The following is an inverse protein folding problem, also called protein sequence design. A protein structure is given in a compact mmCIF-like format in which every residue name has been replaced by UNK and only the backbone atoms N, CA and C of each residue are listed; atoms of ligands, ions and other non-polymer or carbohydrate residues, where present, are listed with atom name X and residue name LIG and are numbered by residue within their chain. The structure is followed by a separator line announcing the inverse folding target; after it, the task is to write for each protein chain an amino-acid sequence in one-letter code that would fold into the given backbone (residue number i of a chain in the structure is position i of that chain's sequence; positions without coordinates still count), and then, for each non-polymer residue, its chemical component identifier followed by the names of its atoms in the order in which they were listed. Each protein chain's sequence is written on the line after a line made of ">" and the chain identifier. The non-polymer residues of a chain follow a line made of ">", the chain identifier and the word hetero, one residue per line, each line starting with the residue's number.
data_IF_150600278842
#
_entry.id   IF_150600278842
#
_cell.length_a   1.000
_cell.length_b   1.000
_cell.length_c   1.000
_cell.angle_alpha   90.00
_cell.angle_beta   90.00
_cell.angle_gamma   90.00
#
_symmetry.space_group_name_H-M   'P 1'
#
loop_
_entity.id
_entity.type
_entity.pdbx_description
1 polymer ?
#
# COMPACT_ATOMS: atom_id res chain seq x y z
N UNK A 1 65.01 11.67 -57.01
CA UNK A 1 64.61 10.32 -56.43
C UNK A 1 64.45 9.51 -55.15
N UNK A 2 63.25 8.87 -54.76
CA UNK A 2 63.06 8.00 -53.99
C UNK A 2 63.06 8.35 -52.65
N UNK A 3 61.70 8.72 -51.61
CA UNK A 3 61.02 7.54 -50.66
C UNK A 3 61.91 6.91 -49.48
N UNK A 4 61.30 7.73 -48.23
CA UNK A 4 60.32 6.92 -47.76
C UNK A 4 61.11 5.72 -46.32
N UNK A 5 61.15 6.10 -45.49
CA UNK A 5 60.53 6.08 -44.44
C UNK A 5 60.58 4.25 -43.74
N UNK A 6 60.29 4.38 -42.16
CA UNK A 6 59.95 3.28 -41.98
C UNK A 6 60.51 2.82 -40.39
N UNK A 7 60.37 2.89 -39.11
CA UNK A 7 59.92 2.35 -37.97
C UNK A 7 60.23 0.58 -38.42
N UNK A 8 60.66 -0.40 -36.78
CA UNK A 8 59.80 0.40 -35.42
C UNK A 8 60.18 -0.33 -33.89
N UNK A 9 59.92 -0.60 -33.27
CA UNK A 9 58.95 -0.86 -32.81
C UNK A 9 58.44 -0.14 -30.96
N UNK A 10 57.09 0.43 -30.80
CA UNK A 10 56.24 1.00 -29.47
C UNK A 10 54.86 -0.04 -29.12
N UNK A 11 55.53 -0.15 -27.62
CA UNK A 11 55.08 -1.30 -27.10
C UNK A 11 53.03 -0.88 -27.37
N UNK A 12 52.71 -2.42 -27.25
CA UNK A 12 50.65 -2.44 -27.19
C UNK A 12 50.88 -1.79 -25.76
N UNK A 13 50.11 -1.22 -25.66
CA UNK A 13 49.62 -0.35 -24.44
C UNK A 13 47.75 -0.85 -24.90
N UNK A 14 46.99 -1.93 -24.10
CA UNK A 14 45.65 -2.50 -23.90
C UNK A 14 44.88 -1.22 -23.42
N UNK A 15 43.84 -1.10 -24.96
CA UNK A 15 42.84 -0.04 -24.44
C UNK A 15 41.81 -0.73 -23.30
N UNK A 16 41.50 -0.34 -22.28
CA UNK A 16 40.87 -0.68 -21.62
C UNK A 16 38.92 0.19 -22.08
N UNK A 17 38.40 -0.30 -22.69
CA UNK A 17 37.09 0.57 -22.91
C UNK A 17 36.31 -0.26 -21.72
N UNK A 18 36.21 0.90 -20.47
CA UNK A 18 35.50 0.53 -19.53
C UNK A 18 33.86 1.57 -20.09
N UNK A 19 33.11 0.27 -20.25
CA UNK A 19 31.46 1.31 -21.06
C UNK A 19 30.58 0.69 -19.43
N UNK A 20 30.55 2.11 -19.19
CA UNK A 20 29.22 2.14 -18.15
C UNK A 20 28.09 1.19 -18.87
N UNK A 21 27.73 0.49 -18.41
CA UNK A 21 26.75 0.44 -18.32
C UNK A 21 25.27 0.70 -17.57
N UNK A 22 24.57 1.97 -17.72
CA UNK A 22 23.42 2.15 -16.98
C UNK A 22 22.70 1.37 -17.20
N UNK A 23 22.64 0.46 -16.25
CA UNK A 23 21.05 -0.41 -16.18
C UNK A 23 20.15 0.25 -15.85
N UNK A 24 19.59 0.66 -16.50
CA UNK A 24 17.73 1.17 -16.98
C UNK A 24 16.93 0.05 -16.06
N UNK A 25 16.69 0.67 -14.79
CA UNK A 25 15.57 -0.56 -13.64
C UNK A 25 14.07 0.28 -14.22
N UNK A 26 13.61 0.29 -15.05
CA UNK A 26 12.38 0.22 -15.42
C UNK A 26 11.32 -1.25 -15.17
N UNK A 27 11.47 -1.10 -14.27
CA UNK A 27 11.05 -2.71 -13.38
C UNK A 27 10.10 -2.23 -12.95
N UNK A 28 8.84 -2.08 -12.58
CA UNK A 28 7.38 -1.43 -12.01
C UNK A 28 7.73 -0.82 -10.67
N UNK A 29 8.12 0.60 -10.35
CA UNK A 29 8.40 0.73 -8.58
C UNK A 29 7.47 0.25 -8.22
N UNK A 30 8.06 -0.32 -7.67
CA UNK A 30 7.35 -1.05 -6.06
C UNK A 30 7.34 0.09 -4.67
N UNK A 31 5.77 0.26 -5.25
CA UNK A 31 5.20 1.50 -4.36
C UNK A 31 5.08 0.64 -3.09
N UNK A 32 5.82 1.31 -2.10
CA UNK A 32 5.57 0.69 -0.62
C UNK A 32 4.87 2.41 -0.22
N UNK A 33 3.86 1.93 0.10
CA UNK A 33 3.47 3.05 1.02
C UNK A 33 3.46 2.80 2.28
N UNK A 34 4.26 3.95 2.95
CA UNK A 34 5.03 3.93 4.30
C UNK A 34 3.36 3.35 5.36
N UNK A 35 3.92 2.88 6.59
CA UNK A 35 3.36 3.21 7.65
C UNK A 35 2.09 4.51 7.97
N UNK A 36 3.14 5.47 7.89
CA UNK A 36 2.85 7.09 8.52
C UNK A 36 2.20 7.45 7.11
N UNK A 37 0.44 7.79 7.27
CA UNK A 37 -0.62 8.19 6.78
C UNK A 37 -0.32 9.66 6.55
N UNK A 38 -0.03 10.65 5.72
CA UNK A 38 -0.83 12.20 5.79
C UNK A 38 -1.92 11.87 5.89
N UNK A 39 -2.25 13.38 6.98
CA UNK A 39 -3.64 14.06 7.49
C UNK A 39 -4.60 13.94 6.50
N UNK A 40 -6.11 12.87 6.46
CA UNK A 40 -7.11 12.61 5.97
C UNK A 40 -6.92 11.75 4.69
N UNK A 41 -6.01 10.92 4.75
CA UNK A 41 -5.81 9.53 3.81
C UNK A 41 -5.72 8.68 4.71
N UNK A 42 -6.30 8.32 5.94
CA UNK A 42 -6.76 7.41 6.54
C UNK A 42 -7.35 7.90 8.03
N UNK A 43 -8.60 6.65 8.27
CA UNK A 43 -9.29 7.09 9.20
C UNK A 43 -9.30 5.48 9.53
N UNK A 44 -9.77 5.21 10.92
CA UNK A 44 -10.16 4.63 11.87
C UNK A 44 -10.95 4.54 12.89
N UNK A 45 -11.67 3.73 13.61
CA UNK A 45 -12.92 3.64 14.77
C UNK A 45 -12.98 2.52 15.02
N UNK A 46 -13.34 2.07 16.03
CA UNK A 46 -13.90 1.33 17.09
C UNK A 46 -15.42 0.91 16.72
N UNK A 47 -16.15 1.75 16.24
CA UNK A 47 -17.73 1.56 15.83
C UNK A 47 -17.87 1.87 14.33
N UNK A 48 -18.71 0.94 13.68
CA UNK A 48 -19.35 0.83 12.14
C UNK A 48 -20.58 -0.37 12.35
N UNK A 49 -21.42 0.57 11.05
CA UNK A 49 -22.53 -0.43 10.68
C UNK A 49 -22.31 -1.62 10.15
N UNK A 50 -20.85 -1.93 9.89
CA UNK A 50 -20.50 -3.18 9.33
C UNK A 50 -21.24 -4.70 10.25
N UNK A 51 -22.31 -5.16 9.44
CA UNK A 51 -22.38 -6.50 10.43
C UNK A 51 -21.81 -7.57 10.40
N UNK A 52 -21.04 -7.15 9.48
CA UNK A 52 -19.47 -8.76 9.12
C UNK A 52 -18.15 -7.97 8.89
N UNK A 53 -17.48 -9.34 8.97
CA UNK A 53 -15.68 -9.07 8.20
C UNK A 53 -16.26 -8.78 7.34
N UNK A 54 -15.44 -7.66 6.44
CA UNK A 54 -15.46 -7.47 5.12
C UNK A 54 -14.02 -6.63 4.83
N UNK A 55 -13.57 -7.08 3.81
CA UNK A 55 -12.26 -6.06 2.94
C UNK A 55 -13.32 -5.34 1.57
N UNK A 56 -12.69 -4.39 1.64
CA UNK A 56 -13.85 -3.48 0.54
C UNK A 56 -12.61 -2.79 -0.34
N UNK A 57 -12.87 -2.79 -1.30
CA UNK A 57 -11.87 -1.49 -2.49
C UNK A 57 -12.98 -0.70 -2.51
N UNK A 58 -12.33 0.91 -3.06
CA UNK A 58 -13.68 1.99 -3.73
C UNK A 58 -12.22 2.59 -4.58
N UNK A 59 -13.08 2.33 -5.91
CA UNK A 59 -12.35 2.81 -7.26
C UNK A 59 -13.03 4.35 -7.34
N UNK A 60 -14.61 4.18 -6.81
CA UNK A 60 -15.12 5.17 -7.84
C UNK A 60 -15.71 6.06 -6.39
N UNK A 61 -16.32 7.11 -6.69
CA UNK A 61 -16.93 8.10 -5.60
C UNK A 61 -18.58 7.49 -5.29
N UNK A 62 -19.18 6.75 -6.22
CA UNK A 62 -19.94 5.47 -5.36
C UNK A 62 -19.91 4.93 -4.81
N UNK A 63 -18.94 4.26 -5.18
CA UNK A 63 -18.10 3.00 -4.34
C UNK A 63 -17.24 3.54 -2.65
N UNK A 64 -17.09 4.43 -3.14
CA UNK A 64 -16.24 5.21 -1.91
C UNK A 64 -17.68 6.39 -1.08
N UNK A 65 -18.50 6.47 -1.28
CA UNK A 65 -19.93 6.78 -0.58
C UNK A 65 -20.45 5.12 0.22
N UNK A 66 -20.60 4.27 -0.75
CA UNK A 66 -21.18 2.97 -0.40
C UNK A 66 -20.10 2.94 0.80
N UNK A 67 -19.02 2.84 0.67
CA UNK A 67 -18.12 2.46 2.10
C UNK A 67 -18.14 3.29 3.40
N UNK A 68 -18.33 5.13 2.68
CA UNK A 68 -18.56 5.59 4.04
C UNK A 68 -20.28 4.99 5.05
N UNK A 69 -21.16 4.67 3.90
CA UNK A 69 -22.50 4.34 4.30
C UNK A 69 -22.30 2.64 5.47
N UNK A 70 -20.88 2.47 5.24
CA UNK A 70 -20.96 1.28 6.08
C UNK A 70 -20.12 1.49 7.33
N UNK A 71 -19.72 2.61 7.38
CA UNK A 71 -18.96 3.23 8.81
C UNK A 71 -20.31 4.22 9.14
N UNK A 72 -20.97 4.04 8.71
CA UNK A 72 -22.27 5.09 9.66
C UNK A 72 -22.56 6.38 9.00
N UNK A 73 -21.44 7.13 8.45
CA UNK A 73 -20.77 8.76 8.70
C UNK A 73 -20.76 8.98 6.84
N UNK A 74 -20.86 10.13 7.19
CA UNK A 74 -20.22 10.76 5.70
C UNK A 74 -19.23 10.51 5.42
N UNK A 75 -18.48 10.45 3.90
CA UNK A 75 -17.55 10.71 3.55
C UNK A 75 -16.89 11.82 3.63
N UNK A 76 -15.48 11.89 4.79
CA UNK A 76 -14.34 13.58 4.93
C UNK A 76 -14.54 14.13 3.94
N UNK A 77 -13.97 13.59 3.27
CA UNK A 77 -13.43 13.93 1.81
C UNK A 77 -13.84 13.59 0.69
N UNK A 78 -14.01 14.06 -0.63
CA UNK A 78 -14.35 13.60 -2.05
C UNK A 78 -13.32 12.46 -2.05
N UNK A 79 -13.18 11.33 -2.69
CA UNK A 79 -12.02 11.03 -3.52
C UNK A 79 -11.25 11.00 -4.63
N UNK A 80 -10.15 11.21 -4.29
CA UNK A 80 -9.25 12.02 -5.59
C UNK A 80 -9.21 11.12 -6.45
N UNK A 81 -8.78 11.23 -7.82
CA UNK A 81 -8.77 10.70 -9.09
C UNK A 81 -8.16 9.81 -9.35
N UNK A 82 -6.64 10.12 -8.82
CA UNK A 82 -5.54 9.13 -8.89
C UNK A 82 -5.56 8.03 -7.60
N UNK A 83 -6.65 8.13 -6.73
CA UNK A 83 -6.60 7.52 -5.69
C UNK A 83 -7.43 5.94 -5.78
N UNK A 84 -7.45 5.18 -4.85
CA UNK A 84 -8.22 4.26 -4.24
C UNK A 84 -8.45 4.35 -3.05
N UNK A 85 -9.56 3.75 -2.15
CA UNK A 85 -9.48 3.19 -0.69
C UNK A 85 -9.64 2.06 -0.70
N UNK A 86 -8.64 1.77 0.41
CA UNK A 86 -8.78 0.26 0.89
C UNK A 86 -9.11 -0.01 2.52
N UNK A 87 -10.27 -0.98 2.98
CA UNK A 87 -11.00 -0.90 3.75
C UNK A 87 -10.94 -2.11 4.41
N UNK A 88 -10.90 -2.39 5.59
CA UNK A 88 -11.06 -3.70 6.27
C UNK A 88 -11.82 -3.29 7.52
N UNK A 89 -13.21 -4.19 7.85
CA UNK A 89 -14.45 -3.90 8.92
C UNK A 89 -13.92 -5.25 9.28
N UNK A 90 -13.86 -5.33 10.88
CA UNK A 90 -13.87 -6.70 11.47
C UNK A 90 -15.11 -7.20 12.06
N UNK A 91 -16.71 -6.48 11.28
CA UNK A 91 -17.86 -6.94 12.02
C UNK A 91 -18.21 -6.18 13.43
N UNK A 92 -19.01 -7.15 13.91
CA UNK A 92 -19.35 -7.04 15.39
C UNK A 92 -17.94 -7.82 16.65
N UNK A 93 -17.53 -7.39 17.91
CA UNK A 93 -16.99 -7.62 18.68
C UNK A 93 -17.56 -7.60 20.24
N UNK A 94 -17.23 -8.42 20.71
CA UNK A 94 -18.03 -8.69 21.95
C UNK A 94 -17.59 -7.61 23.01
N UNK A 95 -16.52 -6.97 22.84
CA UNK A 95 -16.01 -5.95 24.17
C UNK A 95 -15.22 -4.83 23.11
N UNK A 96 -14.92 -3.86 24.06
CA UNK A 96 -13.57 -3.01 23.82
C UNK A 96 -12.09 -3.70 23.51
N UNK A 97 -11.44 -2.66 23.05
CA UNK A 97 -9.96 -2.84 22.62
C UNK A 97 -9.66 -3.94 21.27
N UNK A 98 -10.30 -4.41 20.45
CA UNK A 98 -10.40 -4.78 19.41
C UNK A 98 -10.15 -4.02 18.27
N UNK A 99 -9.28 -3.77 17.53
CA UNK A 99 -8.67 -2.64 16.33
C UNK A 99 -8.29 -2.99 15.21
N UNK A 100 -7.91 -2.93 14.15
CA UNK A 100 -8.09 -3.00 13.10
C UNK A 100 -6.52 -1.98 12.17
N UNK A 101 -5.82 -2.23 12.16
CA UNK A 101 -4.86 -0.87 11.50
C UNK A 101 -4.53 -1.55 9.46
N UNK A 102 -3.97 -0.11 9.05
CA UNK A 102 -4.00 -0.70 7.11
C UNK A 102 -2.48 -0.31 7.17
N UNK A 103 -1.28 -1.19 7.45
CA UNK A 103 0.14 -0.37 7.88
C UNK A 103 0.82 -0.46 6.49
N UNK A 104 0.66 -0.85 5.43
CA UNK A 104 1.09 -0.46 4.00
C UNK A 104 0.79 -1.16 3.30
N UNK A 105 1.35 -0.93 1.66
CA UNK A 105 0.18 -1.49 0.71
C UNK A 105 2.00 -1.59 -0.24
N UNK A 106 1.70 -2.89 -0.78
CA UNK A 106 2.94 -3.05 -2.17
C UNK A 106 2.85 -3.49 -3.17
N UNK A 107 3.04 -3.03 -4.01
CA UNK A 107 2.65 -3.57 -5.69
C UNK A 107 3.20 -4.57 -5.81
N UNK A 108 2.53 -5.35 -6.41
CA UNK A 108 2.95 -6.96 -6.76
C UNK A 108 2.06 -7.12 -8.46
N UNK A 109 2.62 -7.63 -8.99
CA UNK A 109 2.05 -8.58 -10.56
C UNK A 109 1.27 -7.49 -10.86
N UNK A 110 1.26 -5.79 -11.07
CA UNK A 110 0.67 -5.11 -11.68
C UNK A 110 -0.82 -5.01 -10.66
N UNK A 111 -0.78 -5.60 -9.80
CA UNK A 111 -2.22 -5.10 -8.26
C UNK A 111 -1.49 -4.67 -7.02
N UNK A 112 -2.03 -4.80 -6.01
CA UNK A 112 -1.43 -4.49 -4.63
C UNK A 112 -1.89 -5.52 -3.67
N UNK A 113 -1.02 -5.50 -3.06
CA UNK A 113 -0.75 -6.21 -1.64
C UNK A 113 -1.15 -5.48 -0.27
N UNK A 114 -2.40 -5.24 0.22
CA UNK A 114 -2.54 -4.29 1.48
C UNK A 114 -2.30 -5.10 2.71
N UNK A 115 -1.50 -4.85 3.64
CA UNK A 115 -0.91 -5.77 4.54
C UNK A 115 -2.06 -4.45 5.94
N UNK A 116 -2.45 -5.41 6.53
CA UNK A 116 -2.93 -5.19 8.26
C UNK A 116 -3.06 -5.91 9.24
N UNK A 117 -3.16 -5.33 10.48
CA UNK A 117 -3.04 -5.84 11.51
C UNK A 117 -4.59 -6.01 12.03
N UNK A 118 -4.36 -6.83 12.71
CA UNK A 118 -5.79 -7.07 14.39
C UNK A 118 -5.11 -7.00 15.27
N UNK A 119 -5.20 -5.97 16.25
CA UNK A 119 -5.42 -5.66 18.14
C UNK A 119 -6.61 -6.70 18.52
N UNK A 120 -5.98 -7.70 19.07
CA UNK A 120 -6.66 -8.10 19.93
C UNK A 120 -6.39 -8.70 21.46
N UNK A 121 -7.31 -7.92 22.16
CA UNK A 121 -7.27 -7.42 23.99
C UNK A 121 -6.71 -9.32 24.72
N UNK A 122 -5.65 -9.19 25.21
CA UNK A 122 -5.07 -10.01 25.58
C UNK A 122 -6.05 -11.08 26.64
N UNK A 123 -5.93 -12.22 27.19
CA UNK A 123 -6.59 -13.22 27.87
C UNK A 123 -7.11 -12.40 29.05
N UNK A 124 -6.17 -11.70 29.77
CA UNK A 124 -5.75 -10.94 31.08
C UNK A 124 -5.97 -9.63 30.69
N UNK A 125 -6.24 -9.07 29.88
CA UNK A 125 -6.56 -7.68 29.24
C UNK A 125 -8.13 -6.78 30.03
N UNK A 126 -7.49 -6.23 31.22
CA UNK A 126 -8.90 -5.82 31.18
C UNK A 126 -9.51 -4.75 29.95
N UNK A 127 -11.01 -5.07 29.91
CA UNK A 127 -11.45 -4.30 28.50
C UNK A 127 -12.96 -4.10 29.10
N UNK A 128 -13.51 -2.92 28.50
CA UNK A 128 -15.07 -2.31 28.57
C UNK A 128 -15.80 -3.81 27.87
N UNK A 129 -17.18 -4.23 28.74
CA UNK A 129 -17.77 -5.25 28.18
C UNK A 129 -18.64 -4.42 26.98
N UNK A 130 -18.51 -3.81 26.00
CA UNK A 130 -19.05 -2.87 25.37
C UNK A 130 -19.08 -3.41 23.92
N UNK A 131 -20.13 -3.41 22.87
CA UNK A 131 -20.13 -4.33 21.62
C UNK A 131 -19.32 -3.40 20.78
N UNK A 132 -18.59 -3.60 20.03
CA UNK A 132 -17.72 -2.54 18.86
C UNK A 132 -17.78 -3.61 17.55
N UNK A 133 -17.57 -2.46 16.47
CA UNK A 133 -17.12 -3.02 15.24
C UNK A 133 -16.32 -2.17 14.42
N UNK A 134 -15.14 -2.84 14.78
CA UNK A 134 -13.83 -1.75 14.61
C UNK A 134 -13.60 -1.81 12.82
N UNK A 135 -13.37 -0.52 12.26
CA UNK A 135 -12.85 -0.24 10.92
C UNK A 135 -11.55 -0.07 11.16
N UNK A 136 -10.66 0.16 9.72
CA UNK A 136 -9.75 1.08 9.23
C UNK A 136 -10.24 1.51 7.39
N UNK A 137 -9.47 2.53 7.05
CA UNK A 137 -10.06 3.10 5.63
C UNK A 137 -8.40 3.67 5.56
N UNK A 138 -7.58 3.17 4.32
CA UNK A 138 -6.85 4.14 3.66
C UNK A 138 -7.02 4.63 2.37
N UNK A 139 -6.46 5.67 1.80
CA UNK A 139 -6.35 5.85 0.54
C UNK A 139 -5.06 5.25 -0.08
N UNK A 140 -4.96 4.98 -0.99
CA UNK A 140 -3.95 4.02 -1.41
C UNK A 140 -3.99 4.68 -3.18
N UNK A 141 -2.48 4.97 -3.65
CA UNK A 141 -2.63 4.55 -5.30
C UNK A 141 -3.72 4.25 -5.74
N UNK A 142 -4.15 4.64 -7.12
CA UNK A 142 -4.88 3.99 -7.65
C UNK A 142 -3.94 2.77 -8.65
N UNK A 143 -4.44 1.88 -8.72
CA UNK A 143 -3.89 0.32 -9.37
C UNK A 143 -5.30 -0.07 -9.83
N UNK A 144 -5.19 -0.29 -11.54
CA UNK A 144 -6.35 -1.10 -11.70
C UNK A 144 -6.58 -2.47 -11.55
N UNK A 145 -5.25 -3.04 -11.03
CA UNK A 145 -4.81 -4.57 -10.88
C UNK A 145 -5.95 -4.94 -9.48
N UNK A 146 -5.83 -6.54 -9.39
CA UNK A 146 -5.96 -6.99 -8.24
C UNK A 146 -5.74 -6.41 -7.01
N UNK A 147 -6.85 -6.28 -6.24
CA UNK A 147 -6.23 -5.84 -4.64
C UNK A 147 -6.36 -7.09 -3.79
N UNK A 148 -5.34 -7.58 -3.05
CA UNK A 148 -5.34 -8.93 -1.96
C UNK A 148 -5.19 -8.36 -0.45
N UNK A 149 -5.99 -8.72 0.12
CA UNK A 149 -5.68 -8.08 1.50
C UNK A 149 -4.96 -9.43 2.06
N UNK A 150 -3.63 -8.98 2.83
CA UNK A 150 -3.00 -9.79 3.93
C UNK A 150 -3.32 -9.42 5.32
N UNK A 151 -3.86 -10.35 6.34
CA UNK A 151 -3.57 -9.96 7.30
C UNK A 151 -2.15 -10.21 8.12
N UNK A 152 -1.40 -9.55 8.67
CA UNK A 152 -0.17 -9.18 9.03
C UNK A 152 -0.04 -10.01 10.59
N UNK A 153 1.09 -11.01 10.80
CA UNK A 153 1.03 -11.50 12.27
C UNK A 153 1.65 -10.36 13.75
#
# INVERSE_FOLDING_TARGET
>A
MIRRRSFPLLLLGALSLTACQTSGSDRGADLVVPADAPAGTYWRGDRSLAAERAQIVARTAQEWNDLWARVGEAAPVSLPGDRMAAAVFLGPRDSAGFGVVIDGAQTTDGGLRVGYHERVPGPTEAVALTQTSPYAIRLLPRVDGKVLFQRRK
#
